data_IF_647384064464
#
_entry.id   IF_647384064464
#
_cell.length_a   1.000
_cell.length_b   1.000
_cell.length_c   1.000
_cell.angle_alpha   90.00
_cell.angle_beta   90.00
_cell.angle_gamma   90.00
#
_symmetry.space_group_name_H-M   'P 1'
#
loop_
_entity.id
_entity.type
_entity.pdbx_description
1 polymer ?
#
# COMPACT_ATOMS: atom_id res chain seq x y z
N UNK A 1 -25.92 -39.70 15.21
CA UNK A 1 -25.68 -40.45 14.21
C UNK A 1 -24.77 -39.97 13.22
N UNK A 2 -23.25 -39.28 13.69
CA UNK A 2 -22.52 -40.43 13.09
C UNK A 2 -22.37 -40.92 11.60
N UNK A 3 -21.14 -40.55 11.01
CA UNK A 3 -20.18 -41.48 10.37
C UNK A 3 -19.25 -39.89 9.61
N UNK A 4 -18.19 -39.18 9.53
CA UNK A 4 -16.65 -39.81 10.18
C UNK A 4 -16.30 -40.86 8.52
N UNK A 5 -15.13 -40.27 8.28
CA UNK A 5 -14.19 -40.87 7.84
C UNK A 5 -13.27 -39.84 6.89
N UNK A 6 -11.72 -39.70 7.10
CA UNK A 6 -10.68 -40.82 7.56
C UNK A 6 -9.21 -39.96 7.91
N UNK A 7 -8.57 -39.84 8.79
CA UNK A 7 -7.67 -38.39 8.70
C UNK A 7 -6.41 -39.75 9.01
N UNK A 8 -5.48 -40.29 8.12
CA UNK A 8 -4.07 -41.20 8.45
C UNK A 8 -3.24 -40.42 9.28
N UNK A 9 -3.12 -40.94 10.14
CA UNK A 9 -2.28 -40.91 11.31
C UNK A 9 -0.46 -41.35 11.19
N UNK A 10 0.65 -41.26 10.81
CA UNK A 10 1.42 -41.82 10.79
C UNK A 10 2.21 -41.50 12.19
N UNK A 11 2.77 -42.67 12.75
CA UNK A 11 3.06 -43.25 13.96
C UNK A 11 4.56 -43.13 13.56
N UNK A 12 5.45 -42.02 14.62
CA UNK A 12 6.94 -42.55 14.47
C UNK A 12 7.17 -42.52 15.87
N UNK A 13 7.88 -43.87 16.09
CA UNK A 13 8.14 -44.53 17.44
C UNK A 13 9.37 -43.86 18.24
N UNK A 14 9.27 -43.32 19.27
CA UNK A 14 11.00 -43.16 20.20
C UNK A 14 11.19 -44.12 20.24
N UNK A 15 12.78 -44.30 20.17
CA UNK A 15 13.87 -45.27 20.49
C UNK A 15 14.75 -44.27 20.72
N UNK A 16 15.32 -44.55 21.82
CA UNK A 16 16.56 -44.09 23.21
C UNK A 16 17.41 -45.33 23.21
N UNK A 17 18.86 -44.64 23.30
CA UNK A 17 19.80 -45.68 23.53
C UNK A 17 21.13 -44.78 23.54
N UNK A 18 21.88 -44.90 24.84
CA UNK A 18 22.86 -44.02 24.75
C UNK A 18 24.12 -44.44 24.44
N UNK A 19 25.23 -44.26 23.79
CA UNK A 19 26.68 -44.47 23.75
C UNK A 19 27.62 -43.99 23.37
N UNK A 20 28.77 -43.00 23.70
CA UNK A 20 29.46 -42.67 24.16
C UNK A 20 30.79 -43.17 23.13
N UNK A 21 31.84 -41.82 22.49
CA UNK A 21 33.14 -41.69 22.87
C UNK A 21 33.97 -41.74 21.56
N UNK A 22 34.92 -40.81 21.73
CA UNK A 22 36.66 -40.63 20.74
C UNK A 22 36.47 -39.45 19.70
N UNK A 23 37.17 -38.78 20.61
CA UNK A 23 38.28 -37.89 19.34
C UNK A 23 38.84 -38.25 18.85
N UNK A 24 38.74 -37.97 17.24
CA UNK A 24 40.57 -38.13 16.46
C UNK A 24 40.29 -36.34 15.34
N UNK A 25 41.21 -36.23 15.58
CA UNK A 25 41.50 -34.83 14.70
C UNK A 25 41.99 -35.09 13.50
N UNK A 26 41.81 -33.66 12.44
CA UNK A 26 42.34 -34.17 11.22
C UNK A 26 41.42 -32.76 10.08
N UNK A 27 42.78 -32.05 9.41
CA UNK A 27 42.17 -31.65 8.24
C UNK A 27 41.25 -30.03 8.33
N UNK A 28 42.28 -29.01 8.25
CA UNK A 28 41.88 -27.81 7.87
C UNK A 28 41.73 -27.59 6.37
N UNK A 29 40.36 -27.23 5.97
CA UNK A 29 39.91 -27.32 4.19
C UNK A 29 38.66 -26.03 4.91
N UNK A 30 39.07 -24.83 4.13
CA UNK A 30 38.09 -23.46 4.21
C UNK A 30 36.63 -23.57 3.74
N UNK A 31 36.29 -23.86 4.73
CA UNK A 31 34.21 -23.54 4.18
C UNK A 31 34.51 -22.25 4.87
N UNK A 32 34.28 -21.14 3.83
CA UNK A 32 33.42 -19.61 4.01
C UNK A 32 32.67 -19.66 5.02
N UNK A 33 32.73 -19.20 5.76
CA UNK A 33 31.99 -18.81 6.78
C UNK A 33 30.06 -18.80 6.98
N UNK A 34 29.43 -20.04 7.86
CA UNK A 34 27.96 -20.20 7.92
C UNK A 34 27.70 -19.11 8.96
N UNK A 35 27.28 -18.00 9.12
CA UNK A 35 26.85 -17.22 10.25
C UNK A 35 25.70 -15.94 9.49
N UNK A 36 24.57 -15.83 10.09
CA UNK A 36 24.34 -16.32 11.27
C UNK A 36 22.85 -16.60 11.33
N UNK A 37 22.99 -17.74 12.28
CA UNK A 37 21.20 -18.01 12.32
C UNK A 37 21.29 -17.58 13.35
N UNK A 38 20.13 -16.65 13.61
CA UNK A 38 19.72 -15.91 14.58
C UNK A 38 18.49 -15.34 14.20
N UNK A 39 17.71 -14.23 14.90
CA UNK A 39 16.57 -13.85 14.67
C UNK A 39 16.08 -12.15 14.51
N UNK A 40 15.04 -12.03 13.84
CA UNK A 40 15.13 -10.23 13.56
C UNK A 40 13.69 -10.16 13.89
N UNK A 41 13.38 -8.80 14.76
CA UNK A 41 11.71 -8.61 15.05
C UNK A 41 11.72 -7.23 13.78
N UNK A 42 10.21 -7.44 13.36
CA UNK A 42 9.19 -7.16 12.54
C UNK A 42 7.97 -6.50 12.85
N UNK A 43 7.93 -5.35 13.01
CA UNK A 43 6.38 -4.80 13.46
C UNK A 43 5.56 -4.27 12.53
N UNK A 44 4.53 -4.55 12.64
CA UNK A 44 3.47 -3.74 11.20
C UNK A 44 2.11 -3.94 11.15
N UNK A 45 1.69 -3.21 10.67
CA UNK A 45 -0.16 -3.36 10.52
C UNK A 45 -0.58 -4.50 9.99
N UNK A 46 -0.10 -5.28 8.63
CA UNK A 46 -0.71 -6.15 8.64
C UNK A 46 -1.57 -7.74 9.62
N UNK A 47 -2.37 -7.81 8.72
CA UNK A 47 -3.46 -8.87 9.33
C UNK A 47 -3.94 -9.34 7.91
N UNK A 48 -4.72 -10.71 8.50
CA UNK A 48 -5.35 -11.38 7.05
C UNK A 48 -4.17 -11.80 5.90
N UNK A 49 -5.32 -11.33 4.55
CA UNK A 49 -4.27 -12.02 3.54
C UNK A 49 -2.81 -11.33 3.43
N UNK A 50 -2.94 -9.68 3.78
CA UNK A 50 -1.58 -9.30 3.63
C UNK A 50 -0.48 -9.76 4.86
N UNK A 51 -0.82 -10.30 5.42
CA UNK A 51 0.04 -10.84 6.82
C UNK A 51 0.68 -12.43 6.61
N UNK A 52 -0.33 -12.73 5.63
CA UNK A 52 0.11 -14.62 5.05
C UNK A 52 0.32 -14.07 3.68
N UNK A 53 0.59 -13.24 2.69
CA UNK A 53 1.60 -12.89 2.04
C UNK A 53 3.19 -12.20 2.47
N UNK A 54 2.95 -11.94 3.60
CA UNK A 54 4.37 -11.43 4.27
C UNK A 54 5.54 -12.55 4.40
N UNK A 55 4.11 -13.83 5.05
CA UNK A 55 4.74 -14.61 5.59
C UNK A 55 5.08 -16.20 4.49
N UNK A 56 4.63 -16.09 3.31
CA UNK A 56 5.21 -16.14 2.15
C UNK A 56 6.77 -15.77 1.65
N UNK A 57 6.41 -14.25 1.32
CA UNK A 57 7.61 -13.72 1.23
C UNK A 57 8.83 -13.88 2.34
N UNK A 58 8.62 -13.89 3.07
CA UNK A 58 9.81 -14.36 4.17
C UNK A 58 10.64 -16.17 4.19
N UNK A 59 9.70 -16.76 3.54
CA UNK A 59 9.94 -18.33 3.36
C UNK A 59 11.43 -18.46 2.52
N UNK A 60 11.86 -18.04 1.54
CA UNK A 60 13.00 -18.17 0.82
C UNK A 60 14.25 -17.14 1.41
N UNK A 61 13.63 -16.09 2.16
CA UNK A 61 14.79 -16.18 2.71
C UNK A 61 15.16 -16.88 3.97
N UNK A 62 14.20 -17.15 5.02
CA UNK A 62 14.33 -17.72 6.11
C UNK A 62 15.35 -19.04 5.69
N UNK A 63 14.74 -19.70 4.68
CA UNK A 63 15.35 -21.02 3.87
C UNK A 63 16.80 -21.00 3.70
N UNK A 64 17.16 -19.84 2.79
CA UNK A 64 18.24 -19.25 2.50
C UNK A 64 19.84 -19.04 3.37
N UNK A 65 18.90 -18.28 4.53
CA UNK A 65 20.13 -17.18 5.58
C UNK A 65 19.74 -17.99 6.92
N UNK A 66 18.45 -18.98 7.18
CA UNK A 66 18.51 -19.41 8.20
C UNK A 66 17.72 -18.59 9.81
N UNK A 67 17.98 -17.31 9.08
CA UNK A 67 17.34 -16.08 10.03
C UNK A 67 15.95 -16.29 10.25
N UNK A 68 15.60 -16.61 11.12
CA UNK A 68 13.97 -16.44 11.73
C UNK A 68 13.40 -15.05 11.80
N UNK A 69 12.06 -14.45 11.12
CA UNK A 69 12.02 -12.84 11.64
C UNK A 69 10.64 -13.40 12.21
N UNK A 70 10.49 -12.60 13.39
CA UNK A 70 9.46 -12.51 14.24
C UNK A 70 9.06 -11.20 14.12
N UNK A 71 7.51 -11.63 13.37
CA UNK A 71 6.60 -10.87 13.36
C UNK A 71 5.41 -10.34 14.23
N UNK A 72 5.09 -9.41 14.75
CA UNK A 72 4.16 -8.60 15.26
C UNK A 72 3.53 -7.33 14.57
N UNK A 73 2.03 -7.68 14.72
CA UNK A 73 0.73 -7.16 13.86
C UNK A 73 -0.05 -6.32 14.85
N UNK A 74 0.22 -5.27 14.48
CA UNK A 74 -0.77 -4.42 15.11
C UNK A 74 -1.73 -3.26 14.75
N UNK A 75 -3.16 -2.87 14.90
CA UNK A 75 -3.66 -1.90 14.21
C UNK A 75 -3.58 -0.63 14.79
N UNK A 76 -3.09 -0.30 16.01
CA UNK A 76 -2.50 0.81 16.66
C UNK A 76 -0.97 1.09 16.53
N UNK A 77 -0.29 0.57 15.24
CA UNK A 77 1.30 0.89 15.22
C UNK A 77 1.87 2.05 15.75
N UNK A 78 1.43 3.32 15.06
CA UNK A 78 1.53 4.01 15.35
C UNK A 78 1.93 4.83 16.62
N UNK A 79 0.74 4.23 17.78
CA UNK A 79 0.88 4.54 19.22
C UNK A 79 2.13 3.18 20.05
N UNK A 80 1.81 2.01 19.24
CA UNK A 80 2.39 0.93 20.15
C UNK A 80 4.41 1.22 19.52
N UNK A 81 4.40 1.61 18.48
CA UNK A 81 5.64 1.48 17.65
C UNK A 81 6.59 3.20 18.78
N UNK A 82 5.79 3.95 19.05
CA UNK A 82 6.48 5.09 19.26
C UNK A 82 6.29 4.96 21.10
N UNK A 83 5.48 4.57 21.73
CA UNK A 83 6.04 3.42 23.17
C UNK A 83 6.76 3.50 23.11
N UNK A 84 7.45 2.28 22.36
CA UNK A 84 8.40 1.18 22.23
C UNK A 84 9.82 1.77 21.84
N UNK A 85 9.66 2.91 21.08
CA UNK A 85 10.83 3.63 20.79
C UNK A 85 11.79 4.47 22.05
N UNK A 86 10.81 5.50 22.17
CA UNK A 86 10.73 6.45 23.80
C UNK A 86 11.13 5.27 24.93
N UNK A 87 10.28 4.16 24.99
CA UNK A 87 11.09 3.24 26.06
C UNK A 87 12.34 2.61 26.01
N UNK A 88 12.99 2.51 24.74
CA UNK A 88 14.52 1.68 24.30
C UNK A 88 14.10 0.56 23.68
N UNK A 89 13.06 0.23 23.79
CA UNK A 89 12.82 -0.76 23.13
C UNK A 89 12.15 -1.40 21.38
N UNK A 90 12.32 -1.01 20.59
CA UNK A 90 12.00 -1.09 19.83
C UNK A 90 12.25 -2.16 19.00
N UNK A 91 11.32 -2.33 18.04
CA UNK A 91 11.85 -3.73 17.50
C UNK A 91 13.18 -3.38 16.07
N UNK A 92 13.51 -4.54 15.34
CA UNK A 92 14.65 -3.84 14.56
C UNK A 92 14.04 -3.41 13.42
N UNK A 93 13.87 -3.93 12.76
CA UNK A 93 12.51 -3.38 11.75
C UNK A 93 11.51 -3.21 11.81
N UNK A 94 11.12 -2.17 11.39
CA UNK A 94 9.07 -2.00 11.85
C UNK A 94 8.80 -1.20 9.85
N UNK A 95 7.47 -1.77 9.44
CA UNK A 95 6.76 -1.00 8.64
C UNK A 95 6.03 0.25 9.49
N UNK A 96 6.51 1.44 9.06
CA UNK A 96 6.23 2.38 9.50
C UNK A 96 4.78 2.77 9.31
N UNK A 97 4.19 3.86 10.13
CA UNK A 97 2.88 4.22 9.95
C UNK A 97 2.70 5.09 8.44
N UNK A 98 3.78 5.61 8.43
CA UNK A 98 4.05 6.68 6.91
C UNK A 98 4.96 7.63 7.30
N UNK A 99 5.35 8.42 5.85
CA UNK A 99 6.47 9.52 5.75
C UNK A 99 7.10 10.27 6.94
N UNK A 100 5.42 10.66 7.55
CA UNK A 100 5.53 11.89 8.43
C UNK A 100 6.04 11.28 9.36
N UNK A 101 5.70 10.19 10.28
CA UNK A 101 6.48 9.33 11.10
C UNK A 101 7.37 9.09 11.24
N UNK A 102 8.24 8.69 9.82
CA UNK A 102 9.57 8.51 9.10
C UNK A 102 10.52 9.71 9.34
N UNK A 103 9.84 10.60 9.44
CA UNK A 103 10.29 12.14 9.32
C UNK A 103 10.97 11.88 10.85
N UNK A 104 9.70 11.98 11.50
CA UNK A 104 9.64 11.87 13.04
C UNK A 104 11.12 11.36 13.76
N UNK A 105 10.92 10.26 13.59
CA UNK A 105 12.06 9.30 13.89
C UNK A 105 13.26 9.19 13.39
N UNK A 106 13.33 9.80 12.44
CA UNK A 106 14.88 10.01 12.10
C UNK A 106 15.37 11.23 11.72
N UNK A 107 14.57 12.11 12.44
CA UNK A 107 14.92 13.76 12.93
C UNK A 107 15.34 13.48 15.06
N UNK A 108 14.32 12.46 15.38
CA UNK A 108 15.13 11.65 16.70
C UNK A 108 16.27 10.80 16.76
N UNK A 109 16.93 10.70 15.47
CA UNK A 109 17.46 9.83 14.99
C UNK A 109 17.82 7.83 15.65
N UNK A 110 16.60 7.67 15.75
CA UNK A 110 16.07 6.51 15.56
C UNK A 110 15.95 5.28 14.73
N UNK A 111 16.12 6.05 13.50
CA UNK A 111 16.37 5.08 12.41
C UNK A 111 17.75 4.80 11.92
N UNK A 112 18.33 3.90 11.22
CA UNK A 112 19.91 3.59 11.18
C UNK A 112 19.58 4.13 8.94
N UNK A 113 20.68 4.82 9.07
CA UNK A 113 20.68 5.56 7.75
C UNK A 113 21.16 4.03 6.72
N UNK A 114 20.24 3.57 5.90
CA UNK A 114 20.14 2.29 5.52
C UNK A 114 21.24 2.71 3.86
N UNK A 115 21.89 3.83 3.93
CA UNK A 115 23.00 3.79 2.81
C UNK A 115 23.84 3.64 3.03
N UNK A 116 24.12 3.24 4.39
CA UNK A 116 24.98 2.29 4.71
C UNK A 116 24.79 0.55 4.87
N UNK A 117 23.94 0.24 4.31
CA UNK A 117 22.97 -0.73 4.30
C UNK A 117 23.00 -1.72 3.35
N UNK A 118 22.17 -0.56 2.63
CA UNK A 118 21.83 -0.99 0.89
C UNK A 118 23.23 -0.14 0.07
N UNK A 119 23.00 -1.43 -1.46
CA UNK A 119 24.24 -0.84 -2.40
C UNK A 119 23.01 0.44 -3.01
N UNK A 120 23.36 1.97 -2.80
CA UNK A 120 22.76 2.63 -3.22
C UNK A 120 23.07 2.95 -4.88
N UNK A 121 24.15 1.95 -5.54
CA UNK A 121 23.77 2.33 -7.51
C UNK A 121 22.61 1.17 -7.62
N UNK A 122 22.27 0.48 -6.52
CA UNK A 122 21.22 -0.68 -7.21
C UNK A 122 19.99 -0.24 -6.73
N UNK A 123 20.00 0.22 -5.81
CA UNK A 123 18.67 1.55 -5.17
C UNK A 123 18.31 2.55 -6.37
N UNK A 124 19.26 3.45 -6.68
CA UNK A 124 18.79 4.42 -7.51
C UNK A 124 18.55 3.58 -9.46
N UNK A 125 19.29 2.33 -9.90
CA UNK A 125 18.87 1.86 -10.67
C UNK A 125 17.26 1.40 -10.84
N UNK A 126 17.06 0.68 -9.68
CA UNK A 126 15.64 -0.02 -9.44
C UNK A 126 14.51 0.85 -8.92
N UNK A 127 14.96 2.44 -8.13
CA UNK A 127 13.61 3.12 -7.72
C UNK A 127 13.33 4.43 -8.41
N UNK A 128 13.18 4.67 -8.48
CA UNK A 128 12.14 6.17 -9.33
C UNK A 128 12.60 7.03 -8.28
N UNK A 129 13.39 7.99 -8.65
CA UNK A 129 13.88 9.50 -7.69
C UNK A 129 12.66 9.93 -6.22
N UNK A 130 11.61 10.24 -6.75
CA UNK A 130 10.79 10.23 -5.81
C UNK A 130 10.45 9.51 -4.91
N UNK A 131 10.88 8.05 -4.85
CA UNK A 131 10.44 7.23 -3.78
C UNK A 131 12.14 7.04 -3.15
N UNK A 132 12.95 7.38 -3.52
CA UNK A 132 14.38 7.76 -2.96
C UNK A 132 14.29 9.08 -2.39
N UNK A 133 13.86 10.00 -2.77
CA UNK A 133 13.47 11.87 -1.99
C UNK A 133 12.57 10.98 -0.73
N UNK A 134 11.50 10.53 -0.68
CA UNK A 134 10.29 10.21 -0.33
C UNK A 134 10.90 9.54 1.30
N UNK A 135 11.84 8.36 0.83
CA UNK A 135 12.28 7.61 2.12
C UNK A 135 13.73 8.80 2.87
N UNK A 136 14.13 9.61 2.10
CA UNK A 136 15.33 10.43 2.83
C UNK A 136 14.59 11.79 3.67
N UNK A 137 14.96 12.12 4.43
CA UNK A 137 15.31 12.85 5.65
C UNK A 137 16.49 13.89 5.69
N UNK A 138 16.00 15.08 5.69
CA UNK A 138 17.54 15.48 5.99
C UNK A 138 18.91 15.04 5.54
N UNK A 139 18.57 14.73 4.07
CA UNK A 139 19.93 14.29 3.72
C UNK A 139 20.06 12.83 3.98
N UNK A 140 19.49 11.95 5.00
CA UNK A 140 19.78 10.60 5.41
C UNK A 140 18.66 9.86 4.69
N UNK A 141 19.15 8.80 4.08
CA UNK A 141 17.95 7.40 3.67
C UNK A 141 17.67 6.75 4.62
N UNK A 142 16.68 6.39 4.88
CA UNK A 142 15.92 6.06 6.44
C UNK A 142 14.92 5.01 5.61
N UNK A 143 13.89 5.04 5.03
CA UNK A 143 12.90 4.85 4.51
C UNK A 143 13.39 3.68 2.93
N UNK A 144 12.63 2.90 3.39
CA UNK A 144 12.67 1.85 1.90
C UNK A 144 11.31 1.31 1.32
N UNK A 145 10.47 2.11 0.18
CA UNK A 145 9.60 1.52 0.18
C UNK A 145 9.39 -0.14 -1.02
N UNK A 146 8.53 -0.51 0.14
CA UNK A 146 8.44 -2.28 -0.59
C UNK A 146 6.81 -2.38 -1.30
N UNK A 147 5.57 -1.40 -1.23
CA UNK A 147 4.80 -1.74 -1.70
C UNK A 147 4.47 -0.11 -2.36
N UNK A 148 3.77 -0.21 -3.03
CA UNK A 148 3.07 1.05 -3.73
C UNK A 148 1.88 0.79 -3.74
N UNK A 149 0.99 1.84 -3.98
CA UNK A 149 -0.53 2.02 -5.09
C UNK A 149 -0.63 3.49 -5.61
N UNK A 150 -1.11 3.57 -7.32
CA UNK A 150 -1.29 4.70 -6.91
C UNK A 150 -2.90 5.09 -6.47
N UNK A 151 -2.85 6.28 -5.84
CA UNK A 151 -4.13 6.95 -5.26
C UNK A 151 -5.12 7.60 -6.05
N UNK A 152 -6.16 8.08 -5.86
CA UNK A 152 -7.06 9.17 -6.89
C UNK A 152 -7.67 8.22 -8.14
N UNK A 153 -7.80 7.22 -8.05
CA UNK A 153 -8.25 6.23 -8.96
C UNK A 153 -9.77 6.41 -9.35
N UNK A 154 -10.69 6.99 -10.64
CA UNK A 154 -12.09 6.74 -10.56
C UNK A 154 -12.85 5.38 -11.18
N UNK A 155 -13.19 4.87 -9.95
CA UNK A 155 -13.19 3.32 -10.44
C UNK A 155 -14.84 3.29 -11.36
N UNK A 156 -15.06 2.62 -12.08
CA UNK A 156 -16.34 2.86 -13.01
C UNK A 156 -16.70 1.05 -13.36
N UNK A 157 -18.14 0.95 -14.17
CA UNK A 157 -18.36 -0.19 -14.98
C UNK A 157 -18.13 0.24 -16.51
N UNK A 158 -17.33 -0.61 -17.47
CA UNK A 158 -17.51 -0.45 -18.65
C UNK A 158 -18.45 -0.61 -19.13
N UNK A 159 -19.45 -1.64 -18.49
CA UNK A 159 -20.94 -2.51 -18.99
C UNK A 159 -21.91 -0.70 -18.50
N UNK A 160 -22.25 -0.75 -17.88
CA UNK A 160 -22.43 1.00 -17.01
C UNK A 160 -22.29 2.01 -18.02
N UNK A 161 -20.98 2.00 -18.06
CA UNK A 161 -20.06 3.59 -19.50
C UNK A 161 -21.27 2.91 -20.62
N UNK A 162 -21.25 2.28 -21.15
CA UNK A 162 -21.42 1.56 -22.46
C UNK A 162 -23.44 1.97 -22.75
N UNK A 163 -23.75 1.25 -21.77
CA UNK A 163 -25.52 1.31 -21.48
C UNK A 163 -25.94 2.78 -21.27
N UNK A 164 -25.29 3.93 -20.09
CA UNK A 164 -25.44 5.31 -20.10
C UNK A 164 -25.01 5.88 -20.93
N UNK A 165 -23.86 6.15 -21.87
CA UNK A 165 -23.49 6.64 -22.60
C UNK A 165 -22.86 7.82 -22.44
N UNK A 166 -22.08 7.78 -21.17
CA UNK A 166 -21.43 8.71 -20.57
C UNK A 166 -19.74 7.98 -21.46
N UNK A 167 -19.32 10.00 -21.43
CA UNK A 167 -17.96 10.14 -21.92
C UNK A 167 -16.98 9.35 -20.45
N UNK A 168 -15.56 9.55 -20.78
CA UNK A 168 -14.98 9.22 -19.27
C UNK A 168 -14.18 10.82 -19.28
N UNK A 169 -14.63 11.53 -18.49
CA UNK A 169 -14.01 12.95 -18.40
C UNK A 169 -12.61 13.23 -18.58
N UNK A 170 -11.86 13.88 -18.41
CA UNK A 170 -10.51 14.38 -18.85
C UNK A 170 -10.27 15.47 -17.81
N UNK A 171 -11.33 16.43 -17.65
CA UNK A 171 -10.98 17.93 -16.87
C UNK A 171 -12.08 17.72 -15.30
N UNK A 172 -11.63 18.22 -14.62
CA UNK A 172 -12.99 18.69 -13.37
C UNK A 172 -14.20 19.13 -13.16
N UNK A 173 -14.12 19.78 -14.77
CA UNK A 173 -15.66 20.77 -14.88
C UNK A 173 -16.79 18.95 -15.51
N UNK A 174 -15.85 18.42 -16.62
CA UNK A 174 -16.50 17.14 -17.72
C UNK A 174 -16.74 16.90 -16.63
N UNK A 175 -15.97 16.08 -15.27
CA UNK A 175 -16.13 15.11 -14.21
C UNK A 175 -18.03 15.92 -13.53
N UNK A 176 -17.69 17.07 -13.26
CA UNK A 176 -19.13 17.47 -12.82
C UNK A 176 -20.25 17.77 -13.79
N UNK A 177 -19.90 17.82 -14.68
CA UNK A 177 -20.74 18.13 -15.75
C UNK A 177 -21.68 16.38 -15.94
N UNK A 178 -20.39 15.33 -16.02
CA UNK A 178 -21.37 14.08 -16.13
C UNK A 178 -21.58 13.72 -15.04
N UNK A 179 -21.21 13.68 -13.58
CA UNK A 179 -21.64 13.35 -12.28
C UNK A 179 -23.28 14.36 -12.20
N UNK A 180 -23.53 15.18 -13.03
CA UNK A 180 -25.23 16.15 -12.50
C UNK A 180 -25.56 15.79 -13.49
N UNK A 181 -25.27 14.92 -15.18
CA UNK A 181 -26.00 14.19 -16.04
C UNK A 181 -26.42 13.12 -15.56
N UNK A 182 -26.18 12.20 -15.06
CA UNK A 182 -25.79 10.56 -14.01
C UNK A 182 -27.18 10.78 -13.28
N UNK A 183 -26.58 11.66 -12.48
CA UNK A 183 -27.67 12.49 -11.40
C UNK A 183 -29.21 13.02 -11.80
N UNK A 184 -29.24 13.56 -12.98
CA UNK A 184 -30.13 14.08 -13.63
C UNK A 184 -31.42 12.87 -14.37
N UNK A 185 -30.64 11.40 -14.76
CA UNK A 185 -31.05 10.28 -14.45
C UNK A 185 -31.76 9.67 -13.76
N UNK A 186 -31.61 10.08 -12.38
CA UNK A 186 -31.89 8.77 -10.61
C UNK A 186 -30.99 8.41 -10.67
N UNK A 187 -29.43 8.23 -11.12
CA UNK A 187 -28.89 7.54 -10.59
C UNK A 187 -27.85 7.67 -10.05
N UNK A 188 -26.99 7.33 -8.43
CA UNK A 188 -26.56 8.32 -7.92
C UNK A 188 -24.96 8.07 -8.33
N UNK A 189 -23.86 9.54 -8.79
CA UNK A 189 -22.55 9.55 -9.14
C UNK A 189 -21.44 8.64 -8.45
N UNK A 190 -21.82 8.74 -7.18
CA UNK A 190 -20.54 8.74 -6.13
C UNK A 190 -21.24 7.22 -5.34
N UNK A 191 -20.19 6.61 -5.28
CA UNK A 191 -20.62 5.89 -3.96
C UNK A 191 -18.72 5.89 -3.26
N UNK A 192 -19.30 6.75 -1.83
CA UNK A 192 -18.24 6.91 -1.33
C UNK A 192 -18.41 6.24 0.35
N UNK A 193 -17.42 5.50 1.19
CA UNK A 193 -17.18 5.05 2.35
C UNK A 193 -15.89 5.41 3.16
N UNK A 194 -15.79 6.15 4.17
CA UNK A 194 -14.21 6.60 4.81
C UNK A 194 -13.95 5.98 5.82
N UNK A 195 -14.83 5.10 6.57
CA UNK A 195 -14.77 4.12 7.73
C UNK A 195 -13.42 3.01 7.77
N UNK A 196 -12.77 3.02 8.70
CA UNK A 196 -11.30 2.26 8.19
C UNK A 196 -10.85 1.97 9.96
N UNK A 197 -11.64 1.51 11.10
CA UNK A 197 -11.37 1.32 12.23
C UNK A 197 -11.19 2.51 12.45
N UNK A 198 -9.95 2.73 13.64
CA UNK A 198 -9.34 3.65 13.88
C UNK A 198 -7.98 4.50 13.03
N UNK A 199 -8.47 4.07 11.70
CA UNK A 199 -7.61 4.83 10.50
C UNK A 199 -9.02 5.39 10.40
N UNK A 200 -9.86 5.79 10.34
CA UNK A 200 -11.19 6.17 9.61
C UNK A 200 -10.54 7.87 9.33
N UNK A 201 -11.34 8.37 8.13
CA UNK A 201 -10.92 9.89 7.98
C UNK A 201 -9.23 9.43 6.81
N UNK A 202 -8.59 8.37 6.47
CA UNK A 202 -7.98 9.31 5.32
C UNK A 202 -8.23 8.55 3.68
N UNK A 203 -9.65 8.23 3.77
CA UNK A 203 -10.61 7.74 2.09
C UNK A 203 -10.26 9.49 2.17
N UNK A 204 -11.06 10.32 3.48
CA UNK A 204 -11.21 11.33 2.87
C UNK A 204 -10.20 12.60 2.56
N UNK A 205 -9.04 12.08 3.18
CA UNK A 205 -7.88 13.32 3.02
C UNK A 205 -7.86 12.90 1.40
N UNK A 206 -7.52 11.24 1.31
CA UNK A 206 -7.47 11.23 -0.69
C UNK A 206 -7.61 12.17 -1.39
N UNK A 207 -8.99 12.32 -1.28
CA UNK A 207 -9.98 12.72 -2.19
C UNK A 207 -9.52 14.48 -2.06
N UNK A 208 -9.03 14.84 -0.43
CA UNK A 208 -8.50 16.84 -0.62
C UNK A 208 -7.18 16.68 -1.19
N UNK A 209 -6.00 15.93 -0.67
CA UNK A 209 -4.63 15.42 -1.59
C UNK A 209 -4.58 15.67 -3.24
N UNK A 210 -5.94 14.93 -3.78
CA UNK A 210 -5.96 14.60 -5.27
C UNK A 210 -6.34 16.22 -5.56
N UNK A 211 -7.25 16.38 -5.12
CA UNK A 211 -7.71 18.01 -5.21
C UNK A 211 -6.52 18.81 -5.60
N UNK A 212 -5.81 18.74 -3.94
CA UNK A 212 -5.02 19.99 -3.99
C UNK A 212 -3.77 19.76 -4.85
N UNK A 213 -3.75 18.43 -5.20
CA UNK A 213 -2.43 18.23 -6.41
C UNK A 213 -2.58 18.58 -7.44
N UNK A 214 -4.27 18.40 -8.11
CA UNK A 214 -4.71 18.67 -9.42
C UNK A 214 -4.52 20.33 -9.42
N UNK A 215 -4.54 20.76 -8.47
CA UNK A 215 -5.41 22.15 -8.35
C UNK A 215 -3.37 22.99 -8.13
N UNK A 216 -2.27 22.47 -7.34
CA UNK A 216 -1.07 23.63 -6.77
C UNK A 216 -0.31 22.81 -6.93
N UNK A 217 -0.29 21.40 -7.73
CA UNK A 217 0.93 20.74 -8.14
C UNK A 217 2.12 20.24 -6.73
N UNK A 218 2.86 19.55 -7.62
CA UNK A 218 3.63 19.14 -5.81
C UNK A 218 4.49 19.92 -5.39
N UNK A 219 5.16 20.92 -5.51
CA UNK A 219 5.84 21.46 -4.55
C UNK A 219 4.92 22.26 -3.41
N UNK A 220 3.81 22.88 -4.24
CA UNK A 220 2.49 23.59 -3.26
C UNK A 220 2.33 22.09 -1.95
N UNK A 221 1.73 21.10 -2.71
CA UNK A 221 1.57 20.05 -2.14
C UNK A 221 2.45 19.66 -1.30
N UNK A 222 3.77 19.49 -1.22
CA UNK A 222 4.79 19.68 -0.15
C UNK A 222 4.93 20.39 0.91
N UNK A 223 4.76 21.88 0.59
CA UNK A 223 4.55 22.84 1.27
C UNK A 223 3.41 22.45 2.51
N UNK A 224 2.11 22.02 2.03
CA UNK A 224 1.38 21.57 3.08
C UNK A 224 1.28 20.50 3.73
N UNK A 225 1.85 18.93 3.35
CA UNK A 225 2.66 18.18 4.12
C UNK A 225 3.83 18.56 4.86
N UNK A 226 4.59 19.25 4.67
CA UNK A 226 6.02 19.90 5.86
C UNK A 226 5.01 20.89 6.59
N UNK A 227 3.80 21.16 6.98
CA UNK A 227 3.33 21.77 7.61
C UNK A 227 3.77 24.05 7.36
N UNK A 228 4.09 23.87 6.24
CA UNK A 228 4.55 25.45 5.97
C UNK A 228 3.09 25.95 5.11
N UNK A 229 2.30 25.21 4.62
CA UNK A 229 0.42 26.28 4.53
C UNK A 229 -0.06 25.88 5.30
N UNK A 230 -0.66 26.63 5.88
CA UNK A 230 -1.84 26.02 6.99
C UNK A 230 -3.17 26.00 6.39
N UNK A 231 -3.62 24.94 7.53
CA UNK A 231 -4.97 24.56 6.97
C UNK A 231 -6.20 25.08 6.76
N UNK A 232 -6.20 26.37 7.35
CA UNK A 232 -6.80 27.83 7.09
C UNK A 232 -6.74 28.47 5.60
N UNK A 233 -5.56 28.38 4.77
CA UNK A 233 -5.33 29.09 3.72
C UNK A 233 -6.84 29.06 2.54
N UNK A 234 -6.17 30.18 2.00
CA UNK A 234 -7.11 29.91 0.35
C UNK A 234 -7.03 28.56 -0.36
N UNK A 235 -6.21 28.27 -0.12
CA UNK A 235 -5.70 26.99 -0.97
C UNK A 235 -6.69 25.68 -0.52
N UNK A 236 -6.81 25.91 0.82
CA UNK A 236 -7.42 24.57 1.13
C UNK A 236 -8.36 24.93 1.29
N UNK A 237 -9.00 25.90 1.89
CA UNK A 237 -10.38 25.99 1.17
C UNK A 237 -11.02 26.07 -0.32
N UNK A 238 -10.10 26.27 -0.85
CA UNK A 238 -10.85 26.17 -2.60
C UNK A 238 -10.67 24.29 -2.37
N UNK A 239 -10.23 23.89 -1.86
CA UNK A 239 -9.97 22.20 -2.54
C UNK A 239 -11.39 21.76 -1.35
N UNK A 240 -11.59 22.09 0.13
CA UNK A 240 -12.83 21.81 0.63
C UNK A 240 -14.10 22.74 -0.56
N UNK A 241 -14.44 23.79 -0.95
CA UNK A 241 -15.38 23.69 -1.53
C UNK A 241 -15.14 22.90 -2.75
N UNK A 242 -14.49 22.49 -3.27
CA UNK A 242 -14.05 21.53 -4.76
C UNK A 242 -14.77 20.33 -4.63
N UNK A 243 -14.24 19.70 -3.28
CA UNK A 243 -14.75 18.53 -2.58
C UNK A 243 -16.36 18.23 -2.33
N UNK A 244 -16.73 19.63 -1.49
CA UNK A 244 -18.05 20.07 -1.43
C UNK A 244 -19.09 19.90 -2.53
N UNK A 245 -18.40 20.21 -3.81
CA UNK A 245 -19.50 20.37 -4.63
C UNK A 245 -19.96 18.48 -5.29
N UNK A 246 -19.06 17.65 -4.54
CA UNK A 246 -19.62 16.47 -4.76
C UNK A 246 -20.22 15.95 -3.41
N UNK A 247 -19.27 16.04 -2.21
CA UNK A 247 -20.04 15.08 -1.05
C UNK A 247 -21.14 15.94 -0.28
N UNK A 248 -21.28 17.71 -0.26
CA UNK A 248 -22.75 17.97 0.23
C UNK A 248 -23.37 17.75 -0.18
N UNK A 249 -23.59 17.50 -2.06
CA UNK A 249 -24.92 17.39 -2.43
C UNK A 249 -25.54 15.89 -2.44
N UNK A 250 -26.48 15.80 -1.90
CA UNK A 250 -27.47 14.50 -1.59
C UNK A 250 -27.86 13.55 -2.63
N UNK A 251 -27.69 14.55 -4.25
CA UNK A 251 -27.87 14.02 -5.71
C UNK A 251 -26.90 13.29 -5.90
N UNK A 252 -25.34 13.51 -5.50
CA UNK A 252 -24.26 13.18 -6.16
C UNK A 252 -24.04 11.73 -5.33
N UNK A 253 -24.31 11.68 -4.21
CA UNK A 253 -23.91 10.51 -3.39
C UNK A 253 -24.95 9.54 -2.53
N UNK A 254 -24.41 8.39 -2.86
CA UNK A 254 -25.43 7.25 -2.95
C UNK A 254 -25.27 6.76 -1.34
N UNK A 255 -26.93 6.53 -0.70
CA UNK A 255 -26.93 6.40 0.48
C UNK A 255 -26.47 7.62 1.74
N UNK A 256 -26.49 8.33 0.71
CA UNK A 256 -26.39 10.25 1.63
C UNK A 256 -24.80 10.25 2.57
N UNK A 257 -25.06 11.28 3.63
CA UNK A 257 -23.84 10.96 4.57
C UNK A 257 -23.58 10.11 5.37
N UNK A 258 -24.84 9.18 5.87
CA UNK A 258 -24.82 7.97 6.65
C UNK A 258 -23.56 7.07 6.31
N UNK A 259 -24.33 6.64 5.29
CA UNK A 259 -22.89 5.93 4.13
C UNK A 259 -22.11 6.07 3.68
N UNK A 260 -21.60 6.95 3.95
CA UNK A 260 -20.32 7.93 3.78
C UNK A 260 -19.49 7.61 4.89
N UNK A 261 -20.08 7.97 5.85
CA UNK A 261 -19.67 7.68 7.30
C UNK A 261 -19.85 6.61 7.81
N UNK A 262 -20.50 5.58 8.14
CA UNK A 262 -20.41 4.24 8.41
C UNK A 262 -20.25 2.90 7.58
N UNK A 263 -19.36 3.02 5.92
CA UNK A 263 -19.49 2.13 5.06
C UNK A 263 -17.97 2.02 5.17
N UNK A 264 -17.15 1.26 5.46
CA UNK A 264 -15.95 0.29 5.04
C UNK A 264 -15.49 1.09 3.98
N UNK A 265 -14.56 1.76 3.80
CA UNK A 265 -13.92 2.04 2.50
C UNK A 265 -13.70 0.64 1.13
N UNK A 266 -13.35 -0.46 1.91
CA UNK A 266 -13.31 -1.61 0.99
C UNK A 266 -14.55 -2.32 0.88
N UNK A 267 -15.99 -2.42 1.21
CA UNK A 267 -17.30 -2.35 0.71
C UNK A 267 -17.78 -0.98 0.13
N UNK A 268 -17.32 0.05 0.08
CA UNK A 268 -17.74 1.24 -0.37
C UNK A 268 -18.09 1.55 -1.96
N UNK A 269 -17.29 0.26 -2.85
CA UNK A 269 -17.34 0.04 -4.09
C UNK A 269 -18.93 -0.79 -4.48
N UNK A 270 -19.04 -1.28 -3.30
CA UNK A 270 -20.60 -2.33 -3.49
C UNK A 270 -21.64 -1.60 -4.99
N UNK A 271 -22.16 -0.73 -5.00
CA UNK A 271 -23.14 0.17 -5.28
C UNK A 271 -23.06 0.16 -7.11
N UNK A 272 -21.43 0.22 -7.26
CA UNK A 272 -21.21 0.17 -8.27
C UNK A 272 -21.74 -1.43 -9.31
N UNK A 273 -21.74 -2.56 -8.80
CA UNK A 273 -21.98 -4.22 -8.91
C UNK A 273 -24.05 -4.42 -8.68
N UNK A 274 -24.23 -3.73 -8.31
CA UNK A 274 -25.82 -4.31 -8.69
C UNK A 274 -26.88 -4.22 -9.94
N UNK A 275 -27.72 -4.32 -9.87
CA UNK A 275 -28.60 -5.01 -10.86
C UNK A 275 -29.79 -4.37 -10.55
N UNK A 276 -29.93 -2.83 -10.84
CA UNK A 276 -29.49 -1.46 -11.75
C UNK A 276 -28.41 -0.99 -10.70
N UNK A 277 -27.80 -0.39 -10.96
CA UNK A 277 -26.19 -0.19 -10.08
C UNK A 277 -26.64 0.95 -9.31
N UNK A 278 -26.37 0.86 -7.98
CA UNK A 278 -26.44 1.98 -7.51
C UNK A 278 -25.83 3.20 -8.00
N UNK A 279 -24.73 3.17 -7.84
CA UNK A 279 -23.81 4.18 -8.24
C UNK A 279 -23.00 4.49 -9.71
N UNK A 280 -22.41 5.37 -9.82
CA UNK A 280 -21.65 5.36 -11.35
C UNK A 280 -20.21 5.44 -11.01
N UNK A 281 -19.73 5.89 -10.46
CA UNK A 281 -17.95 6.51 -9.62
C UNK A 281 -17.50 5.95 -8.53
N UNK A 282 -16.70 5.41 -7.90
CA UNK A 282 -16.31 5.53 -6.96
C UNK A 282 -14.44 5.62 -6.84
N UNK A 283 -14.22 6.80 -5.97
CA UNK A 283 -12.62 7.55 -5.40
C UNK A 283 -11.82 6.54 -4.82
N UNK A 284 -10.76 5.83 -5.63
CA UNK A 284 -10.16 4.90 -4.55
C UNK A 284 -8.78 4.66 -5.48
N UNK A 285 -7.56 4.40 -3.88
CA UNK A 285 -6.59 3.53 -4.52
C UNK A 285 -6.28 2.22 -5.52
N UNK A 286 -5.46 2.16 -6.49
CA UNK A 286 -5.22 1.17 -7.00
C UNK A 286 -5.53 -0.26 -6.13
N UNK A 287 -5.39 -0.43 -5.19
CA UNK A 287 -5.74 -1.57 -4.07
C UNK A 287 -6.74 -2.33 -3.79
N UNK A 288 -7.78 -1.19 -4.39
CA UNK A 288 -9.68 -1.44 -4.10
C UNK A 288 -9.58 -2.70 -4.90
N UNK A 289 -8.92 -3.04 -5.96
CA UNK A 289 -9.11 -4.46 -6.79
C UNK A 289 -9.09 -5.65 -5.98
N UNK A 290 -8.13 -5.80 -4.71
CA UNK A 290 -8.75 -6.59 -3.70
C UNK A 290 -9.92 -7.03 -3.52
N UNK A 291 -10.50 -5.70 -2.68
CA UNK A 291 -11.75 -5.72 -2.17
C UNK A 291 -12.42 -6.17 -2.78
N UNK A 292 -12.83 -5.52 -4.09
CA UNK A 292 -13.73 -6.12 -5.52
C UNK A 292 -13.80 -7.47 -5.62
N UNK A 293 -12.22 -8.21 -6.02
CA UNK A 293 -12.42 -9.24 -6.15
C UNK A 293 -12.87 -10.61 -4.44
N UNK A 294 -12.95 -9.96 -3.38
CA UNK A 294 -13.47 -11.15 -2.06
C UNK A 294 -15.05 -10.72 -2.62
N UNK A 295 -15.51 -9.33 -2.60
CA UNK A 295 -16.68 -9.22 -2.69
C UNK A 295 -17.20 -9.79 -3.60
N UNK A 296 -16.80 -9.86 -4.57
CA UNK A 296 -17.11 -10.01 -6.23
C UNK A 296 -15.99 -11.25 -7.02
N UNK A 297 -16.12 -12.50 -6.59
CA UNK A 297 -14.72 -13.19 -7.30
C UNK A 297 -15.19 -13.54 -8.74
N UNK A 298 -16.09 -13.19 -9.32
CA UNK A 298 -16.25 -13.76 -10.88
C UNK A 298 -16.51 -12.57 -11.95
N UNK A 299 -15.90 -11.23 -11.16
CA UNK A 299 -16.23 -9.67 -11.81
C UNK A 299 -14.89 -10.06 -13.13
N UNK A 300 -14.85 -9.36 -13.94
CA UNK A 300 -13.85 -9.77 -15.05
C UNK A 300 -13.28 -8.37 -14.88
N UNK A 301 -11.67 -7.60 -14.88
CA UNK A 301 -11.08 -6.58 -15.03
C UNK A 301 -11.52 -6.43 -16.72
N UNK A 302 -11.80 -4.77 -17.05
CA UNK A 302 -11.77 -4.43 -18.31
C UNK A 302 -13.11 -4.35 -18.93
N UNK A 303 -14.17 -5.66 -18.24
CA UNK A 303 -14.91 -5.53 -18.69
C UNK A 303 -16.47 -5.47 -17.48
N UNK A 304 -16.05 -5.66 -16.72
CA UNK A 304 -17.09 -5.46 -15.15
C UNK A 304 -16.58 -4.10 -14.32
N UNK A 305 -15.16 -3.72 -14.24
CA UNK A 305 -14.60 -3.00 -13.50
C UNK A 305 -13.30 -2.67 -14.45
N UNK A 306 -13.64 -0.64 -14.50
CA UNK A 306 -12.36 -0.06 -14.90
C UNK A 306 -12.23 1.25 -14.16
N UNK A 307 -10.77 1.82 -14.66
CA UNK A 307 -10.45 3.19 -13.64
C UNK A 307 -10.03 4.00 -14.99
N UNK A 308 -10.16 5.17 -14.42
CA UNK A 308 -9.67 6.70 -15.06
C UNK A 308 -8.70 7.43 -14.06
N UNK A 309 -7.80 7.60 -14.21
CA UNK A 309 -7.15 8.75 -13.21
C UNK A 309 -8.08 9.97 -12.91
N UNK A 310 -7.60 10.71 -11.94
CA UNK A 310 -8.39 11.71 -11.15
C UNK A 310 -8.10 13.13 -12.11
N UNK A 311 -9.34 13.48 -12.56
CA UNK A 311 -9.26 14.68 -13.90
C UNK A 311 -8.55 15.10 -13.62
N UNK A 312 -7.79 16.51 -14.14
CA UNK A 312 -6.78 17.21 -14.13
C UNK A 312 -7.91 18.80 -14.25
N UNK A 313 -7.64 19.45 -13.26
CA UNK A 313 -8.21 21.30 -12.63
C UNK A 313 -7.37 21.99 -13.54
N UNK A 314 -5.52 21.90 -12.87
CA UNK A 314 -4.99 22.40 -13.80
C UNK A 314 -4.46 21.62 -14.83
N UNK A 315 -4.34 21.96 -16.00
CA UNK A 315 -3.76 21.34 -17.08
C UNK A 315 -1.86 21.16 -17.01
N UNK A 316 -0.95 22.05 -15.95
CA UNK A 316 0.05 22.20 -15.53
C UNK A 316 0.44 21.04 -14.76
N UNK A 317 -0.53 20.58 -13.96
CA UNK A 317 -0.06 19.05 -13.23
C UNK A 317 -1.14 17.94 -13.89
N UNK A 318 -2.30 17.99 -14.56
CA UNK A 318 -2.33 16.76 -14.94
C UNK A 318 -1.70 15.62 -15.20
N UNK A 319 -0.55 15.50 -15.12
CA UNK A 319 0.27 14.38 -14.98
C UNK A 319 0.83 14.21 -13.68
N UNK A 320 0.35 15.00 -12.59
CA UNK A 320 1.27 14.40 -11.28
C UNK A 320 -0.09 13.74 -10.58
N UNK A 321 0.70 12.64 -10.01
CA UNK A 321 -0.17 11.50 -9.25
C UNK A 321 0.26 11.23 -7.83
N UNK A 322 -0.82 11.05 -7.30
CA UNK A 322 -0.44 10.84 -5.83
C UNK A 322 -0.52 9.42 -5.53
N UNK A 323 0.59 9.08 -4.70
CA UNK A 323 0.97 7.49 -4.98
C UNK A 323 0.68 7.02 -2.96
N UNK A 324 0.20 5.98 -2.78
CA UNK A 324 0.45 5.52 -1.46
C UNK A 324 1.84 4.39 -1.78
N UNK A 325 2.33 4.32 -0.64
CA UNK A 325 2.96 2.92 -0.03
C UNK A 325 3.58 2.27 0.89
N UNK A 326 3.94 1.27 1.38
CA UNK A 326 4.35 0.49 2.59
C UNK A 326 5.95 0.93 2.61
N UNK A 327 6.50 1.70 3.55
CA UNK A 327 7.90 1.80 3.96
C UNK A 327 8.36 1.11 5.40
N UNK A 328 9.34 0.69 5.00
CA UNK A 328 10.29 0.11 6.22
C UNK A 328 11.40 1.02 6.70
N UNK A 329 11.46 1.22 7.99
CA UNK A 329 12.33 1.98 8.82
C UNK A 329 13.32 0.73 9.74
N UNK A 330 14.16 0.41 9.34
CA UNK A 330 15.27 0.21 10.46
C UNK A 330 15.65 0.86 11.82
N UNK A 331 15.44 -0.12 13.19
CA UNK A 331 15.83 0.85 13.96
C UNK A 331 16.98 0.63 15.17
N UNK A 332 17.21 -0.99 14.60
CA UNK A 332 18.41 -1.56 15.25
C UNK A 332 19.29 -2.40 14.02
N UNK A 333 20.52 -1.95 14.10
CA UNK A 333 21.62 -2.41 13.04
C UNK A 333 22.26 -3.74 13.62
N UNK A 334 21.58 -4.80 13.19
CA UNK A 334 21.82 -5.87 13.72
C UNK A 334 21.88 -6.66 12.00
N UNK A 335 23.19 -7.60 12.15
CA UNK A 335 23.66 -8.39 10.65
C UNK A 335 22.17 -9.01 10.82
N UNK A 336 21.47 -9.45 10.95
CA UNK A 336 20.16 -9.90 10.74
C UNK A 336 19.52 -8.97 10.11
N UNK A 337 19.56 -7.80 10.87
CA UNK A 337 18.25 -7.02 9.83
C UNK A 337 18.83 -6.39 8.88
N UNK A 338 20.60 -6.25 8.86
CA UNK A 338 21.13 -5.83 7.53
C UNK A 338 20.67 -6.61 6.41
N UNK A 339 20.57 -8.20 6.34
CA UNK A 339 20.26 -8.88 5.74
C UNK A 339 18.96 -8.98 5.03
N UNK A 340 17.73 -8.50 6.39
CA UNK A 340 16.54 -8.24 5.80
C UNK A 340 16.49 -7.35 4.89
N UNK A 341 16.46 -6.34 5.09
CA UNK A 341 16.44 -5.22 4.51
C UNK A 341 16.96 -4.91 2.99
N UNK A 342 18.51 -6.17 3.18
CA UNK A 342 18.69 -6.19 1.40
C UNK A 342 17.81 -6.79 0.39
N UNK A 343 16.82 -8.40 1.46
CA UNK A 343 16.15 -9.08 0.62
C UNK A 343 14.97 -8.05 0.43
N UNK A 344 14.47 -7.42 1.32
CA UNK A 344 13.28 -6.79 1.06
C UNK A 344 13.21 -5.88 0.01
N UNK A 345 14.43 -4.94 -0.24
CA UNK A 345 14.77 -3.89 -1.35
C UNK A 345 14.77 -4.97 -2.52
N UNK A 346 14.64 -6.40 -2.62
CA UNK A 346 15.10 -7.01 -4.33
C UNK A 346 13.97 -7.04 -4.57
N UNK A 347 13.71 -6.95 -6.39
CA UNK A 347 12.44 -7.36 -6.99
C UNK A 347 11.94 -8.61 -6.63
N UNK A 348 12.27 -10.06 -6.10
CA UNK A 348 11.76 -11.16 -5.73
C UNK A 348 10.84 -11.03 -4.88
N UNK A 349 11.38 -10.31 -3.50
CA UNK A 349 10.56 -10.35 -2.55
C UNK A 349 9.43 -8.98 -2.58
N UNK A 350 9.03 -7.93 -3.86
CA UNK A 350 8.15 -7.24 -3.80
C UNK A 350 7.15 -7.98 -4.86
N UNK A 351 8.40 -9.09 -5.48
CA UNK A 351 6.99 -9.88 -6.20
C UNK A 351 6.02 -10.19 -5.80
N UNK A 352 6.21 -10.91 -4.34
CA UNK A 352 5.17 -11.24 -3.51
C UNK A 352 3.76 -10.67 -3.18
N UNK A 353 4.48 -9.02 -2.59
CA UNK A 353 3.35 -8.72 -2.47
C UNK A 353 2.65 -7.94 -3.64
N UNK A 354 3.12 -8.27 -5.32
CA UNK A 354 1.89 -7.92 -6.31
C UNK A 354 1.24 -8.85 -6.91
N UNK A 355 1.78 -10.18 -6.58
CA UNK A 355 1.09 -10.84 -7.28
C UNK A 355 -0.62 -11.52 -5.53
N UNK A 356 -0.16 -11.16 -4.75
CA UNK A 356 -0.80 -11.69 -3.04
C UNK A 356 -1.57 -10.46 -3.03
N UNK A 357 -1.91 -9.41 -3.42
CA UNK A 357 -2.67 -8.62 -2.75
C UNK A 357 -2.81 -7.33 -3.62
N UNK A 358 -2.37 -7.37 -4.75
CA UNK A 358 -2.95 -6.34 -6.18
C UNK A 358 -2.27 -4.66 -5.77
N UNK A 359 -1.15 -5.00 -4.80
CA UNK A 359 -0.55 -4.45 -4.36
C UNK A 359 0.76 -3.62 -6.36
N UNK A 360 1.43 -2.51 -6.01
CA UNK A 360 2.17 -1.94 -6.95
C UNK A 360 3.38 -1.70 -6.61
N UNK A 361 4.69 -2.45 -6.94
CA UNK A 361 6.12 -2.85 -6.57
C UNK A 361 6.56 -1.00 -6.79
N UNK A 362 7.25 -0.35 -5.89
CA UNK A 362 8.24 0.82 -6.48
C UNK A 362 9.55 0.38 -6.87
N UNK A 363 9.50 -1.17 -7.05
CA UNK A 363 11.08 -1.91 -7.86
C UNK A 363 11.01 -2.23 -9.16
N UNK A 364 11.41 -1.05 -10.00
CA UNK A 364 11.32 -1.57 -11.34
C UNK A 364 11.60 -2.30 -11.67
N UNK A 365 12.36 -3.38 -11.36
CA UNK A 365 12.64 -4.90 -11.62
C UNK A 365 11.89 -5.72 -11.10
N UNK A 366 10.87 -6.15 -10.83
CA UNK A 366 9.70 -6.77 -10.91
C UNK A 366 8.93 -6.72 -11.91
N UNK A 367 9.29 -7.77 -12.79
CA UNK A 367 8.41 -8.37 -13.89
C UNK A 367 6.79 -8.48 -13.85
N UNK A 368 5.98 -7.46 -14.87
CA UNK A 368 5.24 -7.23 -15.42
C UNK A 368 3.90 -9.08 -15.36
N UNK A 369 4.94 -9.91 -15.42
CA UNK A 369 4.21 -10.83 -15.67
C UNK A 369 3.82 -11.83 -13.57
N UNK A 370 4.17 -11.39 -12.95
CA UNK A 370 3.88 -10.99 -11.33
C UNK A 370 1.80 -10.10 -11.34
N UNK A 371 2.03 -8.91 -12.06
CA UNK A 371 0.98 -8.72 -12.16
C UNK A 371 -0.34 -9.57 -12.66
N UNK A 372 -1.61 -9.86 -12.00
CA UNK A 372 -2.39 -10.92 -12.13
C UNK A 372 -3.57 -10.42 -13.28
N UNK A 373 -3.59 -9.20 -13.27
CA UNK A 373 -3.97 -8.76 -14.17
C UNK A 373 -3.96 -7.41 -15.33
N UNK A 374 -4.69 -7.12 -16.23
CA UNK A 374 -4.56 -5.81 -16.75
C UNK A 374 -4.36 -4.70 -16.14
N UNK A 375 -5.57 -4.63 -15.40
CA UNK A 375 -5.72 -3.38 -14.35
C UNK A 375 -4.41 -3.27 -13.64
N UNK A 376 -3.99 -4.09 -12.90
CA UNK A 376 -2.38 -3.96 -12.05
C UNK A 376 -1.68 -3.70 -13.16
N UNK A 377 -1.65 -4.24 -14.19
CA UNK A 377 -0.14 -3.91 -14.96
C UNK A 377 -0.53 -2.14 -15.47
N UNK A 378 -1.85 -1.53 -16.18
CA UNK A 378 -1.86 -0.55 -16.50
C UNK A 378 -1.50 -0.01 -15.01
N UNK A 379 -1.95 -0.02 -13.81
CA UNK A 379 -1.46 0.82 -12.53
C UNK A 379 -0.02 0.74 -12.23
N UNK A 380 0.42 -0.27 -12.48
CA UNK A 380 2.22 -0.03 -12.80
C UNK A 380 2.68 0.50 -13.96
N UNK A 381 2.18 0.45 -14.83
CA UNK A 381 2.88 1.54 -16.02
C UNK A 381 2.66 2.96 -15.56
N UNK A 382 1.19 3.37 -14.76
CA UNK A 382 1.06 4.75 -14.49
C UNK A 382 1.95 5.11 -13.28
N UNK A 383 2.34 4.38 -12.60
CA UNK A 383 3.27 4.51 -11.34
C UNK A 383 4.37 4.89 -11.88
N UNK A 384 5.24 4.15 -12.64
CA UNK A 384 6.20 4.33 -13.56
C UNK A 384 6.30 5.10 -14.06
N UNK A 385 5.70 5.51 -14.99
CA UNK A 385 5.59 6.67 -16.33
C UNK A 385 5.56 8.22 -15.19
N UNK A 386 4.78 8.32 -14.22
CA UNK A 386 4.17 9.75 -13.55
C UNK A 386 5.22 9.75 -12.38
N UNK A 387 5.05 11.32 -12.37
CA UNK A 387 5.72 12.00 -11.11
C UNK A 387 4.98 11.63 -9.88
N UNK A 388 5.15 11.17 -9.27
CA UNK A 388 4.69 11.14 -7.80
C UNK A 388 4.40 12.12 -6.70
N UNK A 389 4.01 12.12 -5.98
CA UNK A 389 4.02 13.16 -4.75
C UNK A 389 3.54 12.07 -3.58
#
# INVERSE_FOLDING_TARGET
MKKMGLMLAVIFLILVLPASLVFAGGGREGAAAAGAAGKVSVMAVWGGQELEVFKEMLKPFEAKTGIKVEYEGTRDLDAVLTTRVEAGNPPDIAGLPGPGKMAEFARARKLVDLSTVLDMNVVKRDYGQSWIDLGTVDGTYVGLFTKASIKGLIWYSPKQQKASGFTIPKTWDEMLAVSKAIAAKGVKPWAIGIESGAASGWVGTDWLENIFLKMYGPAKYKDWYDGKLSWTSAEMKAVWMAFGQIVADPNMIYGGKQYVLSTNFGQAPQPLFTNPPGAAFHHQASFIVGFIKEMFPDVKPMEDYNFFQFPSINAAYAKSVEAGGDVFGMFRDTPQARELMKYLASPEAQAYWVSGTGALSPNKGVSLVFYPDDISKQSAKILNESQFV
#
